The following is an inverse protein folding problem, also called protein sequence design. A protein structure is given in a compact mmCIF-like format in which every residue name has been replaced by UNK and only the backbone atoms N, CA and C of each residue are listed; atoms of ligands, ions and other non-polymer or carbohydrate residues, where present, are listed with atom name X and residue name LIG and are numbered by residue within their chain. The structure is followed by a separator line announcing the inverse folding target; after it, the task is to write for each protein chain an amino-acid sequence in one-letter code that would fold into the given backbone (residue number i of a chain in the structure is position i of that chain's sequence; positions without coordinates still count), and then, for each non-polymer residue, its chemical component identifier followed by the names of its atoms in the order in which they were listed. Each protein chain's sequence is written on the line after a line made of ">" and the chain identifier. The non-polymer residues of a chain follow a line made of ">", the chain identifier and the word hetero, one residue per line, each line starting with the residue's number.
data_IF_456406455063
#
_entry.id   IF_456406455063
#
_cell.length_a   1.000
_cell.length_b   1.000
_cell.length_c   1.000
_cell.angle_alpha   90.00
_cell.angle_beta   90.00
_cell.angle_gamma   90.00
#
_symmetry.space_group_name_H-M   'P 1'
#
loop_
_entity.id
_entity.type
_entity.pdbx_description
1 polymer ?
#
# COMPACT_ATOMS: atom_id res chain seq x y z
N UNK A 1 -62.56 1.38 -2.67
CA UNK A 1 -61.74 1.86 -1.80
C UNK A 1 -60.87 1.72 -1.11
N UNK A 2 -61.26 0.60 -0.50
CA UNK A 2 -60.58 -0.21 0.75
C UNK A 2 -59.27 -0.92 0.07
N UNK A 3 -59.79 -1.64 -1.06
CA UNK A 3 -58.29 -2.33 -1.53
C UNK A 3 -57.01 -2.13 -2.29
N UNK A 4 -57.51 -0.77 -2.20
CA UNK A 4 -56.58 0.02 -3.35
C UNK A 4 -55.10 0.40 -2.21
N UNK A 5 -56.30 1.21 -1.28
CA UNK A 5 -54.96 1.46 0.18
C UNK A 5 -54.12 0.26 0.75
N UNK A 6 -54.84 -0.71 0.97
CA UNK A 6 -53.98 -1.73 1.70
C UNK A 6 -52.90 -1.96 0.57
N UNK A 7 -52.64 -2.30 -0.78
CA UNK A 7 -51.81 -2.87 -1.65
C UNK A 7 -51.19 -1.36 -1.69
N UNK A 8 -51.06 -0.27 -1.62
CA UNK A 8 -50.44 1.16 -1.62
C UNK A 8 -49.15 0.69 -0.55
N UNK A 9 -50.08 0.39 1.11
CA UNK A 9 -49.13 0.67 2.28
C UNK A 9 -48.16 -0.85 2.03
N UNK A 10 -48.67 -1.97 1.21
CA UNK A 10 -47.99 -3.27 0.97
C UNK A 10 -46.36 -2.70 0.27
N UNK A 11 -46.94 -2.02 -0.68
CA UNK A 11 -45.42 -1.57 -1.45
C UNK A 11 -44.55 -0.74 -1.05
N UNK A 12 -45.28 -0.16 0.11
CA UNK A 12 -44.21 0.91 0.77
C UNK A 12 -43.20 0.17 1.97
N UNK A 13 -44.15 -0.52 2.21
CA UNK A 13 -43.13 -1.51 3.57
C UNK A 13 -42.21 -2.36 2.67
N UNK A 14 -42.67 -3.09 1.44
CA UNK A 14 -41.26 -3.66 0.11
C UNK A 14 -40.69 -2.38 -0.21
N UNK A 15 -41.01 -1.57 -0.24
CA UNK A 15 -39.80 -0.31 -0.44
C UNK A 15 -38.87 0.17 0.66
N UNK A 16 -39.37 0.13 1.56
CA UNK A 16 -38.69 0.24 3.46
C UNK A 16 -37.71 -0.94 3.59
N UNK A 17 -38.23 -1.93 3.26
CA UNK A 17 -37.39 -2.91 3.20
C UNK A 17 -36.40 -3.35 2.43
N UNK A 18 -36.68 -3.39 1.22
CA UNK A 18 -36.01 -3.32 -0.06
C UNK A 18 -34.66 -1.92 0.50
N UNK A 19 -35.41 -0.67 0.54
CA UNK A 19 -33.79 0.34 1.33
C UNK A 19 -33.05 -0.25 2.33
N UNK A 20 -33.44 -0.83 3.17
CA UNK A 20 -32.94 -1.55 4.28
C UNK A 20 -31.81 -2.52 4.01
N UNK A 21 -31.85 -3.08 2.89
CA UNK A 21 -30.80 -4.37 2.50
C UNK A 21 -29.64 -3.62 1.56
N UNK A 22 -29.50 -2.17 1.14
CA UNK A 22 -29.00 -2.10 0.46
C UNK A 22 -27.91 -0.45 1.00
N UNK A 23 -27.65 -0.82 2.63
CA UNK A 23 -26.86 0.21 2.86
C UNK A 23 -26.08 -1.03 3.77
N UNK A 24 -25.51 -1.74 2.91
CA UNK A 24 -24.07 -2.64 3.78
C UNK A 24 -23.22 -1.78 2.19
N UNK A 25 -22.05 -1.59 3.33
CA UNK A 25 -20.54 -1.10 3.10
C UNK A 25 -20.04 -0.29 1.65
N UNK A 26 -19.82 0.52 2.38
CA UNK A 26 -18.48 1.51 1.82
C UNK A 26 -18.06 2.51 2.84
N UNK A 27 -17.78 1.95 3.86
CA UNK A 27 -17.04 2.90 5.21
C UNK A 27 -16.13 2.18 5.47
N UNK A 28 -15.76 0.90 4.92
CA UNK A 28 -14.33 0.02 5.58
C UNK A 28 -12.96 1.06 5.12
N UNK A 29 -12.56 2.25 5.95
CA UNK A 29 -11.79 2.78 6.22
C UNK A 29 -10.34 1.94 6.86
N UNK A 30 -10.64 0.62 6.37
CA UNK A 30 -9.36 -0.12 6.87
C UNK A 30 -9.43 -1.64 6.36
N UNK A 31 -8.45 -1.11 5.20
CA UNK A 31 -7.93 -2.00 4.08
C UNK A 31 -5.80 -1.41 4.09
N UNK A 32 -5.12 -1.26 4.57
CA UNK A 32 -3.71 -1.64 3.98
C UNK A 32 -3.43 -3.08 4.66
N UNK A 33 -4.10 -3.72 4.30
CA UNK A 33 -3.09 -5.45 4.30
C UNK A 33 -2.13 -5.43 3.32
N UNK A 34 -1.39 -4.93 2.96
CA UNK A 34 -0.50 -4.94 1.82
C UNK A 34 0.61 -5.83 1.95
N UNK A 35 0.24 -7.25 1.60
CA UNK A 35 0.52 -8.04 0.84
C UNK A 35 1.72 -8.71 0.82
N UNK A 36 1.44 -9.80 1.89
CA UNK A 36 2.78 -10.56 1.86
C UNK A 36 2.25 -11.39 1.37
N UNK A 37 3.33 -12.09 0.23
CA UNK A 37 2.65 -13.37 -0.58
C UNK A 37 2.66 -14.34 0.56
N UNK A 38 2.37 -15.71 0.24
CA UNK A 38 1.89 -16.75 1.67
C UNK A 38 3.01 -17.36 2.42
N UNK A 39 4.10 -16.82 2.25
CA UNK A 39 5.22 -17.04 3.41
C UNK A 39 4.81 -16.20 4.53
N UNK A 40 4.83 -16.22 5.97
CA UNK A 40 4.88 -15.62 6.74
C UNK A 40 6.59 -15.29 6.94
N UNK A 41 6.62 -13.65 6.46
CA UNK A 41 8.31 -13.17 6.21
C UNK A 41 8.02 -12.68 8.08
N UNK A 42 9.19 -12.07 8.19
CA UNK A 42 9.38 -10.98 9.56
C UNK A 42 8.99 -9.88 9.15
N UNK A 43 9.30 -9.38 10.68
CA UNK A 43 8.80 -7.95 10.83
C UNK A 43 8.07 -7.05 10.13
N UNK A 44 8.33 -6.66 9.02
CA UNK A 44 7.62 -6.01 7.70
C UNK A 44 6.63 -6.77 7.91
N UNK A 45 6.71 -8.27 7.66
CA UNK A 45 5.48 -9.32 7.56
C UNK A 45 4.49 -9.28 8.13
N UNK A 46 4.74 -9.17 9.69
CA UNK A 46 4.08 -9.15 10.88
C UNK A 46 3.39 -7.86 10.84
N UNK A 47 4.28 -6.99 10.89
CA UNK A 47 3.81 -5.45 11.32
C UNK A 47 2.29 -5.34 10.53
N UNK A 48 2.57 -5.27 8.96
CA UNK A 48 1.25 -4.90 7.91
C UNK A 48 0.60 -5.99 8.07
N UNK A 49 0.73 -7.46 8.23
CA UNK A 49 -0.54 -8.59 8.30
C UNK A 49 -1.59 -8.79 9.37
N UNK A 50 -0.95 -7.94 10.63
CA UNK A 50 -1.84 -8.17 11.55
C UNK A 50 -2.95 -7.04 11.62
N UNK A 51 -3.54 -6.06 10.38
CA UNK A 51 -4.60 -5.21 9.96
C UNK A 51 -4.51 -4.24 10.89
N UNK A 52 -3.70 -3.96 12.16
CA UNK A 52 -3.87 -3.62 13.31
C UNK A 52 -3.37 -1.78 13.41
N UNK A 53 -2.30 -1.86 12.31
CA UNK A 53 -1.94 -0.63 12.03
C UNK A 53 -2.41 0.07 10.97
N UNK A 54 -2.87 1.62 10.80
CA UNK A 54 -3.27 2.67 10.08
C UNK A 54 -2.00 2.96 9.03
N UNK A 55 -2.60 2.97 7.77
CA UNK A 55 -2.26 3.79 6.88
C UNK A 55 -0.89 4.98 6.95
N UNK A 56 0.24 5.35 6.94
CA UNK A 56 0.67 6.58 7.28
C UNK A 56 0.35 7.96 6.57
N UNK A 57 -0.38 8.60 7.21
CA UNK A 57 -0.79 9.95 7.16
C UNK A 57 -0.17 10.74 5.93
N UNK A 58 1.05 10.69 6.23
CA UNK A 58 2.26 11.65 5.40
C UNK A 58 2.35 11.39 3.92
N UNK A 59 1.84 9.96 3.77
CA UNK A 59 1.48 9.95 1.95
C UNK A 59 -0.29 8.97 1.85
N UNK A 60 -0.79 9.55 1.07
CA UNK A 60 -2.09 9.13 0.73
C UNK A 60 -1.85 7.34 0.16
N UNK A 61 -2.95 6.56 0.88
CA UNK A 61 -2.65 5.12 0.25
C UNK A 61 -2.62 5.13 -1.59
N UNK A 62 -3.44 5.71 -2.39
CA UNK A 62 -3.63 6.20 -3.84
C UNK A 62 -2.14 6.92 -4.29
N UNK A 63 -1.23 6.74 -3.61
CA UNK A 63 0.03 7.50 -4.35
C UNK A 63 0.44 6.96 -4.78
N UNK A 64 1.35 7.87 -6.15
CA UNK A 64 1.91 7.05 -6.98
C UNK A 64 3.32 7.17 -6.55
N UNK A 65 4.34 6.47 -7.25
CA UNK A 65 6.03 6.20 -6.67
C UNK A 65 6.29 7.77 -7.39
N UNK A 66 6.14 8.29 -8.10
CA UNK A 66 6.55 9.43 -8.84
C UNK A 66 5.85 10.75 -7.95
N UNK A 67 4.73 10.37 -7.53
CA UNK A 67 4.60 11.83 -6.68
C UNK A 67 5.04 11.71 -5.29
N UNK A 68 5.83 10.75 -4.61
CA UNK A 68 6.34 10.75 -3.26
C UNK A 68 7.96 10.23 -3.88
N UNK A 69 8.57 10.23 -4.56
CA UNK A 69 9.74 10.13 -4.93
C UNK A 69 10.28 11.26 -5.94
N UNK A 70 9.25 12.15 -6.70
CA UNK A 70 9.88 13.32 -7.57
C UNK A 70 10.05 12.13 -9.13
N UNK A 71 10.05 13.21 -10.05
CA UNK A 71 10.32 13.05 -11.38
C UNK A 71 11.34 12.51 -11.68
N UNK A 72 12.32 12.50 -11.08
CA UNK A 72 13.58 11.54 -11.70
C UNK A 72 13.02 10.05 -11.25
N UNK A 73 12.17 9.15 -10.85
CA UNK A 73 11.82 7.95 -11.69
C UNK A 73 10.78 7.85 -12.64
N UNK A 74 10.65 8.88 -13.18
CA UNK A 74 9.85 8.42 -14.37
C UNK A 74 10.77 7.66 -15.70
N UNK A 75 11.97 7.49 -15.45
CA UNK A 75 13.28 7.60 -16.48
C UNK A 75 12.99 5.89 -16.19
N UNK A 76 12.46 5.27 -14.91
CA UNK A 76 12.83 4.19 -14.70
C UNK A 76 11.67 3.35 -14.27
N UNK A 77 10.13 3.97 -14.05
CA UNK A 77 9.06 3.66 -13.71
C UNK A 77 7.67 4.06 -14.28
N UNK A 78 6.90 3.46 -14.58
CA UNK A 78 5.48 4.14 -15.10
C UNK A 78 5.09 5.03 -14.25
N UNK A 79 4.56 6.35 -14.90
CA UNK A 79 3.72 7.11 -14.16
C UNK A 79 2.42 6.72 -12.96
N UNK A 80 1.91 5.80 -13.58
CA UNK A 80 0.64 5.47 -12.57
C UNK A 80 0.85 4.35 -11.35
N UNK A 81 2.15 3.80 -11.07
CA UNK A 81 2.91 2.73 -10.29
C UNK A 81 2.64 3.45 -9.01
N UNK A 82 1.56 2.91 -8.48
CA UNK A 82 1.17 3.25 -7.06
C UNK A 82 2.06 2.36 -6.02
N UNK A 83 2.33 3.12 -4.95
CA UNK A 83 2.79 2.23 -3.65
C UNK A 83 2.55 1.34 -3.58
N UNK A 84 1.35 0.70 -3.61
CA UNK A 84 0.89 -0.57 -3.72
C UNK A 84 1.26 -1.66 -4.37
N UNK A 85 1.47 -1.42 -5.81
CA UNK A 85 1.89 -2.06 -6.38
C UNK A 85 3.16 -2.36 -6.55
N UNK A 86 4.27 -0.95 -6.43
CA UNK A 86 5.52 -1.11 -5.87
C UNK A 86 5.82 -2.68 -5.14
N UNK A 87 5.43 -2.30 -3.94
CA UNK A 87 5.68 -3.24 -2.44
C UNK A 87 4.95 -4.94 -2.94
N UNK A 88 4.28 -4.81 -4.16
CA UNK A 88 3.33 -6.17 -4.33
C UNK A 88 4.83 -6.64 -5.86
N UNK A 89 5.37 -6.36 -5.93
CA UNK A 89 6.37 -6.32 -7.68
C UNK A 89 7.11 -8.02 -6.78
N UNK A 90 7.59 -8.77 -7.85
CA UNK A 90 7.96 -9.95 -7.29
C UNK A 90 8.65 -10.35 -8.82
N UNK A 91 9.52 -9.19 -9.11
CA UNK A 91 10.29 -9.36 -10.11
C UNK A 91 11.65 -9.01 -9.98
N UNK A 92 11.96 -8.90 -8.80
CA UNK A 92 13.80 -8.49 -8.57
C UNK A 92 15.15 -9.28 -8.63
N UNK A 93 14.48 -10.34 -8.87
CA UNK A 93 15.45 -11.12 -9.63
C UNK A 93 16.37 -11.41 -11.32
N UNK A 94 15.18 -10.64 -11.70
CA UNK A 94 15.27 -10.10 -13.21
C UNK A 94 15.50 -8.50 -13.66
N UNK A 95 15.36 -8.20 -12.69
CA UNK A 95 14.91 -6.19 -12.40
C UNK A 95 15.40 -5.93 -11.03
N UNK A 96 16.30 -5.43 -10.95
CA UNK A 96 17.05 -4.69 -10.18
C UNK A 96 16.26 -3.70 -9.62
N UNK A 97 15.63 -2.53 -10.80
CA UNK A 97 14.70 -1.42 -10.25
C UNK A 97 13.98 -1.68 -9.55
N UNK A 98 13.47 -2.76 -10.53
CA UNK A 98 11.84 -3.56 -9.30
C UNK A 98 12.23 -3.71 -7.46
N UNK A 99 13.40 -5.08 -8.17
CA UNK A 99 13.84 -4.89 -6.30
C UNK A 99 14.03 -3.39 -5.37
N UNK A 100 14.43 -2.29 -6.08
CA UNK A 100 15.06 -1.67 -5.75
C UNK A 100 13.68 -0.56 -5.38
N UNK A 101 12.66 -0.42 -5.87
CA UNK A 101 11.59 0.56 -5.93
C UNK A 101 10.62 -0.71 -5.25
N UNK A 102 10.48 -1.71 -4.86
CA UNK A 102 9.52 -2.63 -3.83
C UNK A 102 9.96 -2.42 -2.39
N UNK A 103 11.91 -2.60 -2.41
CA UNK A 103 12.04 -2.51 -0.81
C UNK A 103 12.00 -1.03 -0.18
N UNK A 104 12.57 -0.18 -1.03
CA UNK A 104 12.71 1.18 -1.09
C UNK A 104 10.99 1.99 -0.77
N UNK A 105 10.33 1.67 -1.16
CA UNK A 105 8.60 1.75 -1.46
C UNK A 105 8.13 0.88 0.43
N UNK A 106 8.59 -0.30 0.63
CA UNK A 106 8.29 -0.24 1.84
C UNK A 106 8.91 -0.13 3.19
N UNK A 107 10.48 0.50 3.05
CA UNK A 107 10.94 0.88 3.70
C UNK A 107 10.51 2.56 3.90
N UNK A 108 10.15 3.03 3.08
CA UNK A 108 9.32 4.35 3.45
C UNK A 108 8.01 4.52 4.27
N UNK A 109 7.43 3.10 3.67
CA UNK A 109 5.97 3.25 4.36
C UNK A 109 6.55 2.60 6.12
N UNK A 110 7.29 1.60 6.25
CA UNK A 110 7.99 1.73 7.66
C UNK A 110 8.64 2.67 8.18
N UNK A 111 9.39 3.63 7.86
CA UNK A 111 10.05 5.14 8.53
C UNK A 111 8.67 5.86 9.03
N UNK A 112 7.46 5.69 8.58
CA UNK A 112 6.38 6.19 8.98
C UNK A 112 5.77 5.74 9.71
N UNK A 113 6.05 4.12 9.70
CA UNK A 113 4.60 3.86 11.05
C UNK A 113 5.39 2.97 12.34
N UNK A 114 6.69 2.31 11.82
CA UNK A 114 7.24 1.68 12.86
C UNK A 114 8.56 2.59 13.07
N UNK A 115 7.97 2.37 15.20
CA UNK A 115 9.17 2.76 15.86
C UNK A 115 10.51 2.32 15.79
N UNK A 116 11.32 3.23 15.93
CA UNK A 116 12.53 2.55 15.72
C UNK A 116 13.25 2.12 14.24
N UNK A 117 12.41 2.21 13.47
CA UNK A 117 13.08 1.75 11.85
C UNK A 117 14.21 3.11 11.91
N UNK A 118 15.68 1.89 10.95
CA UNK A 118 16.40 2.70 11.09
C UNK A 118 16.88 3.60 10.15
N UNK A 119 15.85 4.21 8.90
CA UNK A 119 15.84 5.33 8.47
C UNK A 119 14.73 5.87 8.43
N UNK A 120 15.17 7.65 8.37
CA UNK A 120 14.06 8.50 8.19
C UNK A 120 13.87 8.33 7.07
N UNK A 121 12.10 8.88 6.69
CA UNK A 121 11.00 8.60 5.19
C UNK A 121 12.18 9.82 4.20
N UNK A 122 13.21 11.00 4.54
CA UNK A 122 13.97 11.57 3.49
C UNK A 122 15.00 10.69 3.35
N UNK A 123 16.10 9.85 4.52
CA UNK A 123 16.96 9.10 3.98
C UNK A 123 16.26 7.78 2.54
N UNK A 124 15.43 7.49 2.84
CA UNK A 124 14.87 6.41 2.02
C UNK A 124 14.85 7.42 0.70
N UNK A 125 14.15 8.56 0.45
CA UNK A 125 13.64 8.83 -0.51
C UNK A 125 15.04 9.43 -1.57
N UNK A 126 15.79 9.47 -0.39
CA UNK A 126 17.67 10.16 -1.29
C UNK A 126 18.46 9.06 -1.69
N UNK A 127 17.97 8.10 -1.04
CA UNK A 127 18.90 6.75 -0.87
C UNK A 127 18.38 5.51 -2.48
N UNK A 128 17.16 6.18 -2.53
CA UNK A 128 16.50 5.52 -3.59
C UNK A 128 16.85 6.69 -5.12
N UNK A 129 16.32 7.44 -4.93
CA UNK A 129 17.22 8.67 -6.10
C UNK A 129 18.81 8.18 -6.01
N UNK A 130 19.59 8.35 -5.43
CA UNK A 130 21.09 8.26 -5.75
C UNK A 130 21.64 6.24 -6.35
N UNK A 131 20.47 5.23 -5.84
CA UNK A 131 20.43 4.05 -6.45
C UNK A 131 19.75 4.14 -7.96
N UNK A 132 19.24 4.71 -8.47
CA UNK A 132 18.97 5.22 -9.74
C UNK A 132 19.66 4.89 -10.99
N UNK A 133 21.33 5.07 -10.25
CA UNK A 133 22.31 5.80 -11.50
C UNK A 133 22.64 4.49 -12.38
N UNK A 134 22.65 2.96 -11.86
CA UNK A 134 22.77 1.76 -11.97
C UNK A 134 22.39 0.26 -11.49
N UNK A 135 22.16 -0.68 -12.34
CA UNK A 135 21.70 -2.16 -12.11
C UNK A 135 22.36 -2.25 -10.72
N UNK A 136 23.44 -1.95 -10.28
CA UNK A 136 24.45 -2.91 -9.25
C UNK A 136 23.83 -1.64 -7.89
N UNK A 137 24.10 -0.55 -8.10
CA UNK A 137 23.89 0.97 -6.97
C UNK A 137 22.06 0.43 -6.93
N UNK A 138 21.04 0.20 -8.00
CA UNK A 138 19.81 -0.01 -7.46
C UNK A 138 19.99 -1.62 -6.63
N UNK A 139 20.28 -3.07 -7.25
CA UNK A 139 20.38 -3.52 -6.30
C UNK A 139 21.34 -4.10 -5.09
N UNK A 140 22.14 -3.41 -4.38
CA UNK A 140 22.95 -2.92 -3.13
C UNK A 140 21.93 -2.23 -2.56
N UNK A 141 21.15 -1.15 -2.99
CA UNK A 141 20.21 -0.38 -2.05
C UNK A 141 19.31 -1.14 -2.00
N UNK A 142 18.42 -1.83 -2.34
CA UNK A 142 17.16 -2.62 -2.51
C UNK A 142 17.80 -3.70 -1.41
N UNK A 143 18.98 -3.97 -1.52
CA UNK A 143 19.07 -5.23 -0.60
C UNK A 143 19.51 -4.20 1.13
N UNK A 144 19.99 -3.34 1.13
CA UNK A 144 20.00 -2.59 2.31
C UNK A 144 18.61 -2.43 2.82
N UNK A 145 17.58 -1.86 1.87
CA UNK A 145 16.23 -1.89 2.26
C UNK A 145 15.81 -2.96 2.88
N UNK A 146 15.63 -4.12 2.00
CA UNK A 146 15.41 -5.26 2.58
C UNK A 146 15.63 -5.80 3.76
N UNK A 147 17.07 -5.65 4.20
CA UNK A 147 17.58 -6.12 5.32
C UNK A 147 17.07 -5.15 6.38
N UNK A 148 16.80 -3.63 6.58
CA UNK A 148 16.24 -3.07 6.94
C UNK A 148 14.64 -3.47 7.49
N UNK A 149 14.02 -3.65 6.01
CA UNK A 149 12.58 -4.29 5.93
C UNK A 149 12.78 -5.68 6.90
N UNK A 150 13.24 -6.20 7.34
CA UNK A 150 13.53 -7.38 8.04
C UNK A 150 14.35 -7.22 9.57
N UNK A 151 14.53 -6.52 9.75
CA UNK A 151 15.11 -6.04 10.99
C UNK A 151 13.49 -6.06 11.95
N UNK A 152 13.71 -6.62 13.14
CA UNK A 152 12.30 -6.30 14.42
C UNK A 152 13.08 -5.96 15.10
N UNK A 153 13.07 -4.24 15.05
CA UNK A 153 12.60 -3.43 15.75
C UNK A 153 11.69 -2.54 16.03
#
# INVERSE_FOLDING_TARGET
>A
MASLCTTLLFCLLLLLTLSSHFVAEAERHGIPGFLYTRSRGRCTAQFWSGRREAWPRMVPETSTVSNVFGSRVYERYRSDLTLLEATARNDEESNPFGGLVKEGTAALLNSYAREGFPFKPWQVKTLLIKALVSHAEAASQANNFLLANQACS
#
